data_IF_127668535312
#
_entry.id   IF_127668535312
#
_cell.length_a   1.000
_cell.length_b   1.000
_cell.length_c   1.000
_cell.angle_alpha   90.00
_cell.angle_beta   90.00
_cell.angle_gamma   90.00
#
_symmetry.space_group_name_H-M   'P 1'
#
loop_
_entity.id
_entity.type
_entity.pdbx_description
1 polymer ?
#
# COMPACT_ATOMS: atom_id res chain seq x y z
N UNK A 1 0.00 33.24 6.84
CA UNK A 1 -0.06 31.70 6.29
C UNK A 1 0.73 31.47 5.61
N UNK A 2 1.60 30.36 6.26
CA UNK A 2 3.15 29.97 5.67
C UNK A 2 2.61 28.47 4.69
N UNK A 3 3.45 29.06 3.58
CA UNK A 3 2.92 28.65 2.44
C UNK A 3 4.24 26.96 2.39
N UNK A 4 2.86 26.61 3.45
CA UNK A 4 3.31 24.32 3.61
C UNK A 4 3.78 24.33 2.23
N UNK A 5 4.92 22.90 2.14
CA UNK A 5 5.44 22.44 1.06
C UNK A 5 4.20 21.21 1.54
N UNK A 6 3.79 20.69 -0.11
CA UNK A 6 3.39 19.21 -0.19
C UNK A 6 4.39 18.47 -0.25
N UNK A 7 4.38 17.00 0.44
CA UNK A 7 4.89 15.77 0.38
C UNK A 7 4.13 14.65 0.53
N UNK A 8 3.78 13.93 -0.69
CA UNK A 8 3.36 12.94 -1.08
C UNK A 8 4.37 11.73 -0.73
N UNK A 9 3.06 10.75 0.15
CA UNK A 9 4.42 9.56 0.69
C UNK A 9 3.44 8.36 -0.10
N UNK A 10 3.92 7.49 -0.84
CA UNK A 10 2.94 6.28 -1.24
C UNK A 10 3.55 5.17 -0.83
N UNK A 11 2.71 4.42 -0.27
CA UNK A 11 3.14 2.93 0.41
C UNK A 11 2.92 1.99 -0.43
N UNK A 12 3.80 1.41 -1.21
CA UNK A 12 3.78 -0.01 -1.53
C UNK A 12 4.06 -1.38 -1.12
N UNK A 13 3.26 -1.84 -0.42
CA UNK A 13 3.71 -2.67 0.40
C UNK A 13 2.46 -4.18 -0.35
N UNK A 14 3.14 -5.18 0.46
CA UNK A 14 2.33 -6.64 -0.06
C UNK A 14 0.55 -6.30 1.17
N UNK A 15 0.05 -5.97 0.53
CA UNK A 15 -1.41 -5.29 1.81
C UNK A 15 -1.82 -6.10 1.84
N UNK A 16 -2.15 -7.20 1.58
CA UNK A 16 -2.61 -8.59 2.01
C UNK A 16 -2.21 -9.82 2.77
N UNK A 17 -0.68 -9.16 3.44
CA UNK A 17 -0.43 -9.76 4.55
C UNK A 17 -0.73 -8.88 5.62
N UNK A 18 -0.78 -9.67 6.91
CA UNK A 18 -1.37 -8.66 7.90
C UNK A 18 -0.29 -8.01 8.73
N UNK A 19 0.72 -8.82 8.61
CA UNK A 19 2.16 -8.20 9.67
C UNK A 19 2.43 -6.65 8.54
N UNK A 20 2.86 -6.67 7.03
CA UNK A 20 3.30 -5.94 6.47
C UNK A 20 2.14 -4.75 6.21
N UNK A 21 0.71 -5.10 6.26
CA UNK A 21 -0.18 -4.40 6.03
C UNK A 21 -0.38 -3.31 7.87
N UNK A 22 -0.13 -3.65 9.16
CA UNK A 22 -0.05 -3.43 9.90
C UNK A 22 0.91 -2.35 10.18
N UNK A 23 2.33 -2.76 10.08
CA UNK A 23 3.56 -1.84 9.99
C UNK A 23 3.83 -0.51 8.82
N UNK A 24 2.88 -0.99 8.06
CA UNK A 24 2.80 0.07 7.05
C UNK A 24 1.43 1.10 7.77
N UNK A 25 0.74 0.73 7.87
CA UNK A 25 -0.57 1.77 9.14
C UNK A 25 -0.07 2.22 10.15
N UNK A 26 0.99 2.10 10.70
CA UNK A 26 1.34 2.27 12.14
C UNK A 26 2.74 3.22 11.68
N UNK A 27 3.47 3.21 10.80
CA UNK A 27 4.02 4.27 9.86
C UNK A 27 3.50 5.39 9.02
N UNK A 28 2.45 5.25 8.34
CA UNK A 28 1.20 6.11 8.48
C UNK A 28 0.86 6.93 8.85
N UNK A 29 0.43 6.32 10.24
CA UNK A 29 -0.25 7.08 11.60
C UNK A 29 0.77 8.08 12.30
N UNK A 30 2.22 7.68 12.39
CA UNK A 30 3.25 8.04 12.76
C UNK A 30 3.74 9.56 11.91
N UNK A 31 3.52 9.04 10.66
CA UNK A 31 4.09 10.50 9.73
C UNK A 31 2.45 11.29 9.57
N UNK A 32 1.77 10.93 10.26
CA UNK A 32 0.25 12.11 10.20
C UNK A 32 0.58 12.61 11.38
N UNK A 33 1.03 11.75 12.70
CA UNK A 33 0.69 12.54 13.87
C UNK A 33 2.05 12.98 14.15
N UNK A 34 2.98 12.67 13.57
CA UNK A 34 4.69 13.67 13.81
C UNK A 34 4.68 14.92 12.66
N UNK A 35 3.79 14.99 11.72
CA UNK A 35 4.11 16.04 10.73
C UNK A 35 4.44 17.31 10.97
N UNK A 36 5.70 17.93 10.63
CA UNK A 36 5.67 19.42 11.16
C UNK A 36 4.50 20.45 10.46
N UNK A 37 4.23 21.64 10.57
CA UNK A 37 3.50 22.22 10.40
C UNK A 37 4.51 23.24 8.95
N UNK A 38 5.32 22.54 9.02
CA UNK A 38 5.82 22.74 7.50
C UNK A 38 5.53 22.26 6.26
N UNK A 39 4.91 21.17 6.31
CA UNK A 39 4.45 19.99 5.43
C UNK A 39 3.02 20.20 5.58
N UNK A 40 2.51 19.48 4.48
CA UNK A 40 1.01 19.11 4.01
C UNK A 40 1.08 17.51 3.29
N UNK A 41 0.49 16.70 4.02
CA UNK A 41 1.11 15.34 3.68
C UNK A 41 0.01 14.88 2.60
N UNK A 42 0.19 14.02 1.75
CA UNK A 42 -0.65 13.32 1.37
C UNK A 42 -0.32 11.96 1.24
N UNK A 43 -0.67 10.85 1.80
CA UNK A 43 -0.32 9.61 2.21
C UNK A 43 -1.16 8.56 1.13
N UNK A 44 -0.77 8.10 0.28
CA UNK A 44 -1.32 6.85 -0.61
C UNK A 44 -0.79 5.77 -0.30
N UNK A 45 -1.85 4.56 -0.56
CA UNK A 45 -1.32 3.42 -0.33
C UNK A 45 -1.72 2.58 -1.53
N UNK A 46 -0.69 1.90 -2.36
CA UNK A 46 -1.18 0.87 -3.32
C UNK A 46 -1.73 -0.44 -2.84
N UNK A 47 -2.79 -0.87 -4.04
CA UNK A 47 -3.63 -1.79 -3.62
C UNK A 47 -3.93 -2.41 -5.05
N UNK A 48 -3.61 -3.82 -5.11
CA UNK A 48 -4.08 -4.94 -6.08
C UNK A 48 -4.99 -5.20 -5.30
N UNK A 49 -6.02 -5.03 -4.51
CA UNK A 49 -6.53 -6.19 -3.55
C UNK A 49 -6.14 -6.38 -2.42
N UNK A 50 -7.11 -6.26 -1.26
CA UNK A 50 -7.29 -6.37 -0.07
C UNK A 50 -8.33 -6.21 1.21
N UNK A 51 -8.06 -7.42 1.89
CA UNK A 51 -9.22 -7.53 3.23
C UNK A 51 -8.84 -6.56 4.44
N UNK A 52 -7.25 -5.68 4.04
CA UNK A 52 -7.21 -5.09 4.89
C UNK A 52 -7.58 -3.21 4.49
N UNK A 53 -7.68 -3.46 3.04
CA UNK A 53 -8.08 -2.09 2.45
C UNK A 53 -9.54 -1.53 3.08
N UNK A 54 -10.27 -2.17 4.26
CA UNK A 54 -11.37 -0.93 4.92
C UNK A 54 -10.66 -0.20 6.09
N UNK A 55 -9.50 -1.42 6.77
CA UNK A 55 -8.61 -0.70 7.72
C UNK A 55 -7.72 0.72 7.35
N UNK A 56 -7.06 0.68 5.89
CA UNK A 56 -6.81 2.05 5.99
C UNK A 56 -7.33 2.96 5.23
N UNK A 57 -8.56 2.72 4.96
CA UNK A 57 -9.61 3.80 4.60
C UNK A 57 -9.87 4.39 5.93
N UNK A 58 -10.18 3.46 6.85
CA UNK A 58 -10.76 3.99 8.57
C UNK A 58 -9.80 4.52 9.23
N UNK A 59 -8.63 3.87 8.72
CA UNK A 59 -7.37 5.07 9.49
C UNK A 59 -7.60 6.36 8.52
N UNK A 60 -8.19 7.32 7.52
CA UNK A 60 -8.24 8.11 6.92
C UNK A 60 -7.35 7.93 5.81
N UNK A 61 -6.77 7.49 5.14
CA UNK A 61 -5.99 6.84 4.20
C UNK A 61 -6.04 6.88 3.12
N UNK A 62 -5.67 7.35 1.85
CA UNK A 62 -6.28 6.95 0.48
C UNK A 62 -5.71 5.62 -0.58
N UNK A 63 -6.31 5.31 -0.87
CA UNK A 63 -6.18 4.36 -1.30
C UNK A 63 -6.36 4.39 -3.26
N UNK A 64 -4.93 3.84 -3.57
CA UNK A 64 -4.75 4.28 -5.63
C UNK A 64 -4.86 2.29 -5.63
N UNK A 65 -5.76 1.94 -6.92
CA UNK A 65 -5.89 0.31 -6.94
C UNK A 65 -5.30 0.22 -7.92
N UNK A 66 -4.44 -0.58 -7.69
CA UNK A 66 -2.79 -1.08 -8.57
C UNK A 66 -3.79 -1.98 -9.69
N UNK A 67 -3.21 -2.22 -11.29
CA UNK A 67 -3.56 -3.45 -12.15
C UNK A 67 -2.28 -4.40 -11.74
N UNK A 68 -2.76 -5.72 -12.18
CA UNK A 68 -4.08 -6.39 -11.91
C UNK A 68 -4.84 -6.48 -10.49
N UNK A 69 -6.13 -6.44 -10.45
CA UNK A 69 -6.85 -6.48 -9.10
C UNK A 69 -7.18 -8.31 -9.29
N UNK A 70 -6.88 -8.24 -7.57
CA UNK A 70 -6.60 -9.50 -6.98
C UNK A 70 -7.77 -9.67 -6.61
N UNK A 71 -8.02 -10.75 -6.13
CA UNK A 71 -9.52 -11.19 -4.97
C UNK A 71 -9.32 -10.52 -3.91
N UNK A 72 -8.19 -9.91 -3.39
CA UNK A 72 -7.96 -9.67 -2.00
C UNK A 72 -8.45 -10.79 -0.44
N UNK A 73 -8.59 -12.13 -1.18
CA UNK A 73 -8.68 -12.97 -0.04
C UNK A 73 -7.47 -13.58 1.18
N UNK A 74 -6.43 -12.87 0.65
CA UNK A 74 -5.34 -13.05 1.13
C UNK A 74 -4.10 -13.51 0.67
N UNK A 75 -2.69 -13.37 1.07
CA UNK A 75 -1.62 -13.70 0.72
C UNK A 75 -1.17 -14.54 0.21
N UNK A 76 -1.79 -15.88 1.12
CA UNK A 76 -1.33 -17.19 0.79
C UNK A 76 -2.48 -17.52 -0.92
N UNK A 77 -3.58 -17.10 -0.41
CA UNK A 77 -4.28 -17.35 -2.01
C UNK A 77 -3.95 -16.24 -3.05
N UNK A 78 -3.81 -15.30 -2.73
CA UNK A 78 -3.92 -14.28 -3.87
C UNK A 78 -2.05 -14.28 -4.63
N UNK A 79 -1.11 -14.65 -3.58
CA UNK A 79 -0.05 -14.89 -4.28
C UNK A 79 0.65 -16.24 -4.43
N UNK A 80 0.10 -17.07 -3.47
CA UNK A 80 0.22 -18.33 -3.43
C UNK A 80 2.12 -18.34 -3.34
N UNK A 81 2.68 -18.05 -2.31
CA UNK A 81 4.32 -18.14 -2.22
C UNK A 81 4.52 -19.30 -2.10
N UNK A 82 5.77 -19.84 -2.71
CA UNK A 82 6.55 -20.71 -2.50
C UNK A 82 7.28 -20.59 -1.48
N UNK A 83 8.37 -22.26 -1.08
CA UNK A 83 9.41 -21.67 0.30
C UNK A 83 10.31 -20.21 0.41
N UNK A 84 10.53 -20.24 -0.94
CA UNK A 84 11.41 -19.16 -1.56
C UNK A 84 10.87 -17.71 -1.31
N UNK A 85 9.81 -17.68 -2.35
CA UNK A 85 9.31 -16.24 -3.33
C UNK A 85 8.20 -16.03 -2.36
N UNK A 86 8.11 -14.87 -1.77
CA UNK A 86 6.68 -14.04 -1.65
C UNK A 86 5.89 -14.17 -2.76
N UNK A 87 5.77 -14.49 -3.86
CA UNK A 87 5.06 -14.62 -5.08
C UNK A 87 5.06 -15.53 -5.79
N UNK A 88 4.27 -16.55 -6.29
CA UNK A 88 4.71 -18.25 -6.70
C UNK A 88 4.45 -18.15 -7.73
N UNK A 89 4.35 -17.07 -8.61
CA UNK A 89 4.03 -16.83 -10.21
C UNK A 89 4.95 -15.57 -10.64
N UNK A 90 5.90 -16.29 -11.40
CA UNK A 90 6.57 -15.03 -11.82
C UNK A 90 5.87 -14.27 -13.21
N UNK A 91 4.99 -14.72 -13.50
CA UNK A 91 3.73 -14.06 -14.87
C UNK A 91 3.36 -12.33 -14.19
N UNK A 92 2.60 -13.10 -12.70
CA UNK A 92 2.49 -12.18 -11.92
C UNK A 92 2.77 -11.33 -11.04
N UNK A 93 4.56 -11.78 -11.26
CA UNK A 93 4.90 -10.66 -10.56
C UNK A 93 5.32 -9.54 -11.61
N UNK A 94 5.48 -10.00 -12.53
CA UNK A 94 5.40 -8.95 -13.54
C UNK A 94 4.45 -8.00 -13.45
N UNK A 95 3.03 -8.70 -14.08
CA UNK A 95 1.89 -7.40 -13.82
C UNK A 95 1.64 -6.77 -12.88
N UNK A 96 1.94 -7.43 -11.34
CA UNK A 96 1.85 -6.48 -10.47
C UNK A 96 2.84 -5.31 -10.28
N UNK A 97 4.17 -5.49 -10.83
CA UNK A 97 5.34 -4.67 -11.02
C UNK A 97 4.81 -3.78 -11.65
N UNK A 98 4.16 -3.89 -12.99
CA UNK A 98 3.87 -2.99 -14.11
C UNK A 98 2.96 -2.19 -13.61
N UNK A 99 1.76 -2.47 -12.65
CA UNK A 99 0.82 -1.63 -12.47
C UNK A 99 1.55 -0.92 -11.23
N UNK A 100 2.59 -0.82 -10.46
CA UNK A 100 2.52 -0.56 -9.25
C UNK A 100 3.71 0.71 -9.88
N UNK A 101 3.87 0.16 -11.00
CA UNK A 101 5.13 1.36 -12.03
C UNK A 101 4.10 2.27 -12.71
N UNK A 102 3.32 1.52 -13.15
CA UNK A 102 2.20 2.98 -14.14
C UNK A 102 0.93 4.27 -12.72
N UNK A 103 0.92 3.56 -11.13
CA UNK A 103 0.40 4.33 -10.64
C UNK A 103 0.70 5.55 -10.08
N UNK A 104 2.47 5.56 -9.84
CA UNK A 104 3.51 6.32 -9.81
C UNK A 104 3.61 7.39 -10.66
#
# INVERSE_FOLDING_TARGET
MSNKKHLRIVFSVILSDAGEATHALEIANGLKDYCTDNYELDIIFLSNGSKFEPKVISAGFKIYKCLPVLSGIGFHQDLKPTKTNLIGDTKLVSELLRGEIQAI
#
